data_IF_623901926412
#
_entry.id   IF_623901926412
#
_cell.length_a   1.000
_cell.length_b   1.000
_cell.length_c   1.000
_cell.angle_alpha   90.00
_cell.angle_beta   90.00
_cell.angle_gamma   90.00
#
_symmetry.space_group_name_H-M   'P 1'
#
loop_
_entity.id
_entity.type
_entity.pdbx_description
1 polymer ?
#
# COMPACT_ATOMS: atom_id res chain seq x y z
N UNK A 1 4.65 -17.79 -26.12
CA UNK A 1 4.18 -16.26 -26.81
C UNK A 1 2.95 -16.63 -27.45
N UNK A 2 2.28 -15.64 -27.52
CA UNK A 2 0.78 -15.49 -28.30
C UNK A 2 0.73 -15.00 -29.71
N UNK A 3 1.83 -14.45 -29.89
CA UNK A 3 2.19 -14.63 -31.14
C UNK A 3 1.89 -12.87 -32.03
N UNK A 4 1.40 -11.95 -31.16
CA UNK A 4 0.71 -10.47 -31.12
C UNK A 4 1.86 -9.67 -31.60
N UNK A 5 1.30 -9.08 -32.49
CA UNK A 5 2.54 -7.34 -32.65
C UNK A 5 2.41 -6.47 -31.94
N UNK A 6 2.95 -6.16 -30.66
CA UNK A 6 2.90 -5.30 -29.46
C UNK A 6 3.72 -3.83 -29.99
N UNK A 7 3.42 -3.13 -29.26
CA UNK A 7 4.03 -1.92 -28.91
C UNK A 7 3.78 -0.93 -27.91
N UNK A 8 4.87 -0.72 -27.41
CA UNK A 8 4.18 0.09 -25.90
C UNK A 8 5.06 1.50 -26.04
N UNK A 9 4.55 2.67 -25.95
CA UNK A 9 4.25 3.97 -25.39
C UNK A 9 4.53 4.41 -24.64
N UNK A 10 5.78 5.43 -23.52
CA UNK A 10 6.13 5.02 -22.33
C UNK A 10 6.42 6.75 -22.58
N UNK A 11 5.67 8.11 -21.62
CA UNK A 11 6.20 9.20 -21.33
C UNK A 11 7.25 9.21 -20.99
N UNK A 12 7.62 8.57 -20.12
CA UNK A 12 9.12 9.00 -18.92
C UNK A 12 10.06 8.34 -20.44
N UNK A 13 11.47 8.96 -19.73
CA UNK A 13 12.85 8.23 -20.03
C UNK A 13 13.07 6.90 -19.11
N UNK A 14 11.97 6.06 -19.14
CA UNK A 14 12.25 4.83 -18.19
C UNK A 14 11.08 4.02 -18.02
N UNK A 15 11.44 2.34 -18.15
CA UNK A 15 9.73 1.85 -17.70
C UNK A 15 9.36 1.91 -16.33
N UNK A 16 8.58 1.46 -15.53
CA UNK A 16 8.07 0.61 -14.43
C UNK A 16 6.86 1.96 -13.60
N UNK A 17 6.92 3.21 -14.21
CA UNK A 17 6.36 4.17 -13.77
C UNK A 17 6.19 4.24 -11.96
N UNK A 18 5.37 3.55 -11.32
CA UNK A 18 5.42 4.26 -9.74
C UNK A 18 6.32 2.68 -9.01
N UNK A 19 6.89 2.07 -9.93
CA UNK A 19 8.18 1.09 -9.54
C UNK A 19 9.66 1.87 -9.81
N UNK A 20 9.72 2.17 -8.87
CA UNK A 20 11.23 3.30 -9.04
C UNK A 20 12.55 2.87 -7.73
N UNK A 21 13.25 1.72 -8.16
CA UNK A 21 14.50 2.04 -7.07
C UNK A 21 15.82 2.78 -7.60
N UNK A 22 16.23 3.37 -6.71
CA UNK A 22 17.51 4.21 -6.19
C UNK A 22 18.50 3.15 -6.03
N UNK A 23 19.37 3.45 -7.22
CA UNK A 23 20.54 2.52 -5.95
C UNK A 23 21.55 4.03 -5.55
N UNK A 24 22.44 3.21 -4.22
CA UNK A 24 23.16 4.18 -3.40
C UNK A 24 24.68 3.51 -3.05
N UNK A 25 25.16 3.84 -3.18
CA UNK A 25 26.99 3.45 -3.31
C UNK A 25 27.98 4.22 -2.20
N UNK A 26 28.47 3.50 -0.71
CA UNK A 26 29.39 4.68 -0.45
C UNK A 26 30.54 3.13 0.27
N UNK A 27 31.63 3.90 0.15
CA UNK A 27 32.85 2.94 0.46
C UNK A 27 32.75 1.95 -0.80
N UNK A 28 32.69 0.69 0.61
CA UNK A 28 32.36 -0.48 -0.33
C UNK A 28 30.86 -1.61 -0.01
N UNK A 29 30.28 -0.10 0.04
CA UNK A 29 28.62 -1.04 0.30
C UNK A 29 28.14 -0.26 -0.99
N UNK A 30 26.93 -0.96 -1.34
CA UNK A 30 26.01 -1.05 -2.54
C UNK A 30 24.43 -1.24 -1.78
N UNK A 31 23.41 -0.36 -1.37
CA UNK A 31 22.17 -0.65 -1.26
C UNK A 31 21.21 -0.07 -2.15
N UNK A 32 20.30 0.12 -2.11
CA UNK A 32 19.07 -0.35 -2.66
C UNK A 32 17.76 0.05 -1.81
N UNK A 33 16.75 1.61 -2.77
CA UNK A 33 16.32 2.10 -2.35
C UNK A 33 15.10 2.13 -3.00
N UNK A 34 13.80 1.40 -3.09
CA UNK A 34 12.17 1.53 -3.59
C UNK A 34 11.84 3.09 -3.17
N UNK A 35 11.58 4.05 -4.10
CA UNK A 35 11.19 5.09 -3.78
C UNK A 35 9.35 5.05 -4.22
N UNK A 36 8.85 4.14 -4.58
CA UNK A 36 7.64 3.83 -4.91
C UNK A 36 7.32 2.12 -4.68
N UNK A 37 6.30 1.30 -4.82
CA UNK A 37 5.86 0.07 -4.74
C UNK A 37 7.07 -0.57 -4.29
N UNK A 38 7.41 -1.28 -3.48
CA UNK A 38 8.69 -2.04 -1.82
C UNK A 38 7.70 -2.97 -1.80
N UNK A 39 7.21 -3.45 -1.09
CA UNK A 39 6.78 -4.33 -0.52
C UNK A 39 6.00 -5.45 -1.20
N UNK A 40 5.93 -6.60 -1.27
CA UNK A 40 5.42 -7.53 -1.92
C UNK A 40 4.08 -8.43 -0.79
N UNK A 41 2.84 -7.77 -0.80
CA UNK A 41 2.15 -8.15 0.43
C UNK A 41 1.25 -9.40 0.27
N UNK A 42 2.12 -10.70 1.15
CA UNK A 42 1.43 -11.78 0.77
C UNK A 42 2.45 -12.61 -0.27
N UNK A 43 2.95 -13.60 -0.17
CA UNK A 43 3.71 -14.69 -1.12
C UNK A 43 2.68 -15.76 -2.06
N UNK A 44 1.74 -16.17 -0.95
CA UNK A 44 1.09 -17.13 -1.40
C UNK A 44 0.22 -16.66 -2.46
N UNK A 45 -0.23 -17.49 -3.53
CA UNK A 45 -0.82 -16.54 -4.40
C UNK A 45 -0.81 -15.57 -5.33
N UNK A 46 0.95 -14.61 -5.07
CA UNK A 46 1.07 -13.88 -5.27
C UNK A 46 1.78 -13.81 -6.60
N UNK A 47 1.51 -13.37 -7.90
CA UNK A 47 2.44 -13.40 -9.17
C UNK A 47 3.89 -13.05 -9.01
N UNK A 48 3.91 -11.86 -7.83
CA UNK A 48 5.09 -11.52 -8.07
C UNK A 48 5.94 -12.69 -7.23
N UNK A 49 5.13 -13.25 -6.22
CA UNK A 49 6.06 -14.15 -5.95
C UNK A 49 6.68 -15.56 -6.90
N UNK A 50 5.51 -15.77 -7.61
CA UNK A 50 6.13 -16.18 -8.59
C UNK A 50 7.07 -15.68 -9.58
N UNK A 51 7.20 -14.84 -9.76
CA UNK A 51 8.31 -14.38 -10.85
C UNK A 51 9.45 -13.95 -9.69
N UNK A 52 9.33 -13.82 -8.88
CA UNK A 52 11.14 -13.69 -8.11
C UNK A 52 11.30 -14.81 -7.68
N UNK A 53 10.29 -16.62 -7.98
CA UNK A 53 11.35 -17.75 -7.94
C UNK A 53 11.76 -18.09 -9.39
N UNK A 54 10.92 -17.56 -10.22
CA UNK A 54 11.24 -17.76 -11.68
C UNK A 54 13.03 -17.18 -12.05
N UNK A 55 13.17 -15.92 -11.69
CA UNK A 55 14.01 -14.78 -11.39
C UNK A 55 15.12 -15.27 -10.37
N UNK A 56 14.90 -15.91 -9.79
CA UNK A 56 16.11 -16.33 -8.60
C UNK A 56 15.74 -15.17 -7.76
N UNK A 57 14.93 -14.08 -7.84
CA UNK A 57 15.28 -13.21 -6.28
C UNK A 57 15.21 -13.64 -5.18
N UNK A 58 15.75 -13.04 -4.45
CA UNK A 58 15.83 -13.73 -2.93
C UNK A 58 14.60 -12.79 -2.30
N UNK A 59 13.87 -13.48 -1.50
CA UNK A 59 12.98 -12.93 -0.77
C UNK A 59 13.02 -12.07 1.02
N UNK A 60 12.93 -11.35 1.65
CA UNK A 60 13.71 -11.17 2.81
C UNK A 60 11.97 -10.56 3.74
N UNK A 61 11.37 -11.50 4.35
CA UNK A 61 10.67 -11.53 5.14
C UNK A 61 10.62 -10.05 6.19
N UNK A 62 9.36 -9.51 5.87
CA UNK A 62 8.94 -8.39 6.68
C UNK A 62 8.65 -8.86 8.32
N UNK A 63 9.84 -8.53 9.35
CA UNK A 63 9.67 -8.92 11.06
C UNK A 63 8.22 -8.28 11.54
N UNK A 64 7.76 -8.91 12.77
CA UNK A 64 6.54 -8.56 12.92
C UNK A 64 6.65 -7.80 14.47
N UNK A 65 8.08 -7.24 14.49
CA UNK A 65 8.45 -6.53 15.51
C UNK A 65 8.70 -5.06 15.13
N UNK A 66 7.70 -3.98 15.56
CA UNK A 66 7.64 -3.00 15.54
C UNK A 66 7.98 -2.13 16.80
N UNK A 67 9.30 -1.73 17.12
CA UNK A 67 8.77 -0.61 18.90
C UNK A 67 8.57 0.32 18.45
N UNK A 68 7.72 1.21 18.92
CA UNK A 68 7.42 2.37 19.26
C UNK A 68 8.34 3.03 20.23
N UNK A 69 8.51 4.29 19.86
CA UNK A 69 9.62 5.74 20.20
C UNK A 69 8.71 6.80 20.55
N UNK A 70 9.04 7.12 21.58
CA UNK A 70 8.18 8.67 22.29
C UNK A 70 9.10 9.80 21.81
N UNK A 71 8.86 10.96 21.27
CA UNK A 71 9.54 12.36 20.95
C UNK A 71 11.33 12.42 21.50
N UNK A 72 11.56 12.03 22.36
CA UNK A 72 12.75 12.21 23.36
C UNK A 72 13.56 10.31 22.86
N UNK A 73 13.19 10.14 22.18
CA UNK A 73 13.88 8.87 21.78
C UNK A 73 13.71 7.47 22.74
N UNK A 74 13.11 7.44 23.58
CA UNK A 74 12.57 6.79 25.03
C UNK A 74 11.41 5.44 24.06
N UNK A 75 11.99 4.32 24.24
CA UNK A 75 10.47 3.54 23.75
C UNK A 75 9.24 3.36 24.78
N UNK A 76 8.37 3.49 23.65
CA UNK A 76 7.24 2.98 24.46
C UNK A 76 7.62 2.05 25.61
N UNK A 77 6.16 2.06 26.67
CA UNK A 77 6.19 0.98 27.76
C UNK A 77 5.43 -0.24 27.12
N UNK A 78 5.61 -1.54 26.69
CA UNK A 78 4.77 -2.36 26.30
C UNK A 78 3.46 -2.61 26.76
N UNK A 79 2.95 -2.66 27.89
CA UNK A 79 1.60 -2.81 28.42
C UNK A 79 0.71 -1.65 28.00
N UNK A 80 1.34 -0.19 27.75
CA UNK A 80 0.72 1.17 27.46
C UNK A 80 0.81 0.76 25.85
N UNK A 81 1.71 -0.02 24.68
CA UNK A 81 1.68 0.00 23.84
C UNK A 81 0.51 -0.79 22.96
N UNK A 82 0.42 -2.29 23.70
CA UNK A 82 -0.40 -3.65 24.04
C UNK A 82 -1.97 -2.57 23.95
N UNK A 83 -1.80 -1.95 25.28
CA UNK A 83 -3.28 -1.35 25.46
C UNK A 83 -4.05 -0.71 24.54
N UNK A 84 -3.14 0.53 23.64
CA UNK A 84 -3.74 1.39 23.22
C UNK A 84 -3.94 0.71 21.84
N UNK A 85 -2.97 -0.32 21.45
CA UNK A 85 -3.18 -0.98 19.93
C UNK A 85 -4.64 -2.28 20.16
N UNK A 86 -5.15 -2.43 21.04
CA UNK A 86 -6.25 -3.25 21.29
C UNK A 86 -7.22 -1.78 21.53
N UNK A 87 -7.37 -0.76 21.67
CA UNK A 87 -8.22 0.45 22.15
C UNK A 87 -8.78 0.76 20.38
N UNK A 88 -7.54 0.99 19.70
CA UNK A 88 -7.68 1.06 18.15
C UNK A 88 -8.36 0.50 17.39
N UNK A 89 -8.28 -1.05 17.56
CA UNK A 89 -8.95 -2.42 17.25
C UNK A 89 -9.94 -2.24 17.21
N UNK A 90 -10.75 -1.85 18.90
CA UNK A 90 -11.78 -1.87 19.37
C UNK A 90 -12.80 -0.93 18.41
N UNK A 91 -12.14 0.51 18.51
CA UNK A 91 -12.53 1.84 17.70
C UNK A 91 -13.22 0.88 16.03
N UNK A 92 -12.38 -0.02 15.50
CA UNK A 92 -12.26 -0.27 13.82
C UNK A 92 -13.38 -0.98 14.32
N UNK A 93 -13.94 -2.27 15.01
CA UNK A 93 -14.79 -3.22 15.21
C UNK A 93 -16.02 -2.36 15.50
N UNK A 94 -16.08 -1.24 16.22
CA UNK A 94 -17.60 -0.38 16.06
C UNK A 94 -17.71 0.17 15.05
N UNK A 95 -16.79 0.85 14.23
CA UNK A 95 -17.17 1.05 12.55
C UNK A 95 -17.41 0.13 11.88
N UNK A 96 -17.28 -1.19 12.19
CA UNK A 96 -17.71 -2.46 11.16
C UNK A 96 -19.28 -2.48 11.87
N UNK A 97 -19.15 -2.91 12.70
CA UNK A 97 -20.64 -2.98 13.38
C UNK A 97 -21.53 -1.47 12.92
N UNK A 98 -21.35 -0.39 12.63
CA UNK A 98 -22.10 0.67 12.29
C UNK A 98 -22.40 0.58 10.88
N UNK A 99 -21.15 0.19 10.19
CA UNK A 99 -21.73 -0.20 8.40
C UNK A 99 -22.50 -1.17 8.69
N UNK A 100 -22.34 -2.87 9.14
CA UNK A 100 -23.53 -3.26 8.80
C UNK A 100 -24.31 -2.96 9.13
N UNK A 101 -24.96 -2.29 10.44
CA UNK A 101 -26.68 -1.45 10.40
C UNK A 101 -26.85 -0.77 9.64
N UNK A 102 -25.85 0.06 8.80
CA UNK A 102 -26.61 1.02 8.05
C UNK A 102 -26.65 0.18 6.70
N UNK A 103 -25.93 -1.00 6.46
CA UNK A 103 -26.03 -2.15 4.50
C UNK A 103 -27.65 -2.51 4.81
N UNK A 104 -28.24 -2.66 6.62
CA UNK A 104 -29.02 -3.64 6.65
C UNK A 104 -30.29 -2.89 6.32
N UNK A 105 -30.25 -1.66 7.24
CA UNK A 105 -31.24 -0.08 6.63
C UNK A 105 -31.19 -0.08 5.06
N UNK A 106 -30.70 -0.26 4.34
CA UNK A 106 -30.60 0.70 2.82
C UNK A 106 -30.12 1.58 2.99
N UNK A 107 -29.85 2.30 4.03
CA UNK A 107 -28.94 3.33 4.01
C UNK A 107 -27.69 3.83 2.98
N UNK A 108 -28.08 4.90 1.98
CA UNK A 108 -27.22 5.01 1.48
C UNK A 108 -26.42 5.86 1.56
N UNK A 109 -25.78 6.28 3.24
CA UNK A 109 -25.42 7.38 3.17
C UNK A 109 -23.96 6.93 3.96
N UNK A 110 -23.10 7.08 2.76
CA UNK A 110 -21.85 7.11 3.24
C UNK A 110 -21.26 7.95 4.23
N UNK A 111 -20.45 7.95 5.09
CA UNK A 111 -19.07 9.04 5.94
C UNK A 111 -17.91 8.91 6.29
N UNK A 112 -17.30 10.00 6.00
CA UNK A 112 -15.93 9.36 6.31
C UNK A 112 -15.69 8.92 7.65
N UNK A 113 -14.52 7.74 7.37
CA UNK A 113 -13.98 7.04 8.25
C UNK A 113 -13.84 7.17 9.73
N UNK A 114 -12.96 8.84 9.31
CA UNK A 114 -12.43 9.21 10.63
C UNK A 114 -13.29 10.54 10.84
N UNK A 115 -14.38 10.70 10.74
CA UNK A 115 -15.77 11.25 11.74
C UNK A 115 -16.09 10.02 11.84
N UNK A 116 -16.24 8.79 11.99
CA UNK A 116 -16.91 8.02 12.64
C UNK A 116 -16.24 7.50 14.23
N UNK A 117 -14.53 7.29 13.66
CA UNK A 117 -13.53 7.11 14.37
C UNK A 117 -13.74 8.27 15.62
N UNK A 118 -13.76 9.37 15.36
CA UNK A 118 -13.28 10.27 16.29
C UNK A 118 -14.41 10.24 17.23
N UNK A 119 -15.91 10.33 16.62
CA UNK A 119 -17.23 10.33 17.30
C UNK A 119 -17.08 8.87 18.35
N UNK A 120 -16.46 7.86 17.89
CA UNK A 120 -16.55 6.69 18.84
C UNK A 120 -15.75 6.78 20.05
N UNK A 121 -14.27 7.22 19.28
CA UNK A 121 -13.28 8.02 20.46
C UNK A 121 -13.80 8.84 21.05
N UNK A 122 -14.67 9.69 21.37
CA UNK A 122 -15.26 10.57 22.25
C UNK A 122 -16.67 10.26 23.15
N UNK A 123 -17.52 8.89 22.43
CA UNK A 123 -18.32 8.30 23.17
C UNK A 123 -18.03 7.64 23.66
N UNK A 124 -16.90 6.87 24.01
CA UNK A 124 -15.99 5.93 24.51
C UNK A 124 -14.83 6.37 25.64
N UNK A 125 -14.76 7.37 25.66
CA UNK A 125 -13.34 8.29 26.44
C UNK A 125 -12.60 7.48 25.58
N UNK A 126 -11.93 6.93 24.78
CA UNK A 126 -10.53 6.20 24.24
C UNK A 126 -9.45 7.14 24.12
N UNK A 127 -8.72 7.01 24.98
CA UNK A 127 -7.30 7.55 25.20
C UNK A 127 -7.17 8.95 25.42
N UNK A 128 -7.72 9.06 26.52
CA UNK A 128 -8.05 10.46 27.25
C UNK A 128 -6.41 11.25 27.78
N UNK A 129 -5.85 10.14 28.54
CA UNK A 129 -4.60 10.48 28.64
C UNK A 129 -3.52 10.80 27.25
N UNK A 130 -3.16 11.92 27.38
CA UNK A 130 -1.89 12.02 26.35
C UNK A 130 -0.64 11.35 25.81
N UNK A 131 -0.53 10.64 26.45
CA UNK A 131 0.79 10.15 25.78
C UNK A 131 -0.05 8.48 25.31
N UNK A 132 -1.27 8.15 25.54
CA UNK A 132 -2.06 7.00 24.99
C UNK A 132 -2.84 8.07 23.58
N UNK A 133 -2.87 9.11 24.00
CA UNK A 133 -4.02 9.81 22.71
C UNK A 133 -2.47 9.72 21.57
N UNK A 134 -1.67 10.55 21.95
CA UNK A 134 -0.27 10.49 21.02
C UNK A 134 -0.11 9.07 20.25
N UNK A 135 -0.25 7.75 20.92
CA UNK A 135 -0.20 6.58 20.20
C UNK A 135 -1.15 5.92 19.52
N UNK A 136 -2.40 6.73 20.03
CA UNK A 136 -3.56 6.38 19.15
C UNK A 136 -3.68 7.09 17.91
N UNK A 137 -2.67 8.07 17.36
CA UNK A 137 -2.73 9.01 16.65
C UNK A 137 -1.31 8.40 15.53
N UNK A 138 -0.49 7.59 16.12
CA UNK A 138 -0.04 6.82 15.62
C UNK A 138 -0.30 5.56 14.56
N UNK A 139 -1.45 4.87 15.21
CA UNK A 139 -2.01 3.58 14.92
C UNK A 139 -2.78 4.57 13.53
N UNK A 140 -3.79 6.06 13.88
CA UNK A 140 -4.67 6.35 12.90
C UNK A 140 -3.90 6.61 11.81
N UNK A 141 -2.35 7.20 12.14
CA UNK A 141 -1.47 7.66 10.80
C UNK A 141 -0.94 6.63 10.38
N UNK A 142 -0.74 5.23 10.67
CA UNK A 142 -0.88 4.03 10.01
C UNK A 142 -2.10 3.81 8.81
N UNK A 143 -2.95 3.98 9.55
CA UNK A 143 -3.73 3.43 8.76
C UNK A 143 -4.19 4.68 7.18
N UNK A 144 -3.70 5.87 7.28
CA UNK A 144 -3.66 6.78 6.29
C UNK A 144 -2.49 6.25 5.60
N UNK A 145 -1.31 5.63 6.21
CA UNK A 145 0.00 5.21 5.34
C UNK A 145 -0.36 4.14 4.41
N UNK A 146 -1.59 2.74 5.28
CA UNK A 146 -1.79 1.71 4.24
C UNK A 146 -2.89 2.55 3.13
N UNK A 147 -3.43 3.75 3.61
CA UNK A 147 -4.64 4.00 1.82
C UNK A 147 -4.15 4.85 1.31
N UNK A 148 -2.79 5.46 1.57
CA UNK A 148 -2.13 6.79 1.22
C UNK A 148 -3.14 7.93 1.09
N UNK A 149 -4.01 8.34 1.78
CA UNK A 149 -4.69 9.44 1.83
C UNK A 149 -5.45 9.53 3.28
N UNK A 150 -5.65 10.76 3.89
CA UNK A 150 -6.59 10.98 4.59
C UNK A 150 -7.66 10.27 5.23
N UNK A 151 -8.14 10.19 6.35
CA UNK A 151 -9.82 9.02 6.88
C UNK A 151 -10.57 9.85 6.69
N UNK A 152 -10.38 11.17 6.46
CA UNK A 152 -11.41 12.12 6.27
C UNK A 152 -11.85 12.18 4.67
N UNK A 153 -11.39 11.54 3.69
CA UNK A 153 -11.16 11.20 2.79
C UNK A 153 -11.72 9.67 2.22
N UNK A 154 -11.69 8.98 3.46
CA UNK A 154 -11.74 7.26 3.52
C UNK A 154 -13.11 7.03 3.66
N UNK A 155 -13.72 6.50 2.77
CA UNK A 155 -15.22 5.66 3.06
C UNK A 155 -15.63 5.17 3.78
N UNK A 156 -16.02 5.32 4.86
CA UNK A 156 -16.42 4.26 6.43
C UNK A 156 -17.15 3.20 5.90
N UNK A 157 -17.75 2.93 4.83
CA UNK A 157 -18.07 1.65 4.10
C UNK A 157 -17.59 1.01 3.30
N UNK A 158 -16.61 1.18 2.81
CA UNK A 158 -15.48 1.22 1.42
C UNK A 158 -13.89 0.71 1.44
N UNK A 159 -13.79 1.35 2.73
CA UNK A 159 -12.35 1.27 2.99
C UNK A 159 -11.64 0.40 2.74
N UNK A 160 -12.29 -0.86 2.85
CA UNK A 160 -11.46 -2.38 3.53
C UNK A 160 -11.80 -2.76 2.67
N UNK A 161 -12.73 -2.85 1.50
CA UNK A 161 -13.73 -3.77 0.79
C UNK A 161 -12.41 -4.87 -0.08
N UNK A 162 -11.45 -4.73 -0.05
CA UNK A 162 -10.60 -5.48 -1.04
C UNK A 162 -9.49 -6.48 0.38
N UNK A 163 -9.97 -6.29 1.31
CA UNK A 163 -9.79 -7.16 2.64
C UNK A 163 -9.69 -8.65 2.52
N UNK A 164 -11.07 -9.00 2.15
CA UNK A 164 -11.69 -10.33 1.17
C UNK A 164 -10.82 -11.06 0.63
N UNK A 165 -9.61 -10.33 -0.43
CA UNK A 165 -9.03 -10.82 -1.41
C UNK A 165 -7.64 -10.78 -0.97
N UNK A 166 -7.04 -10.42 0.21
CA UNK A 166 -5.74 -10.57 0.69
C UNK A 166 -5.26 -11.62 0.52
N UNK A 167 -3.78 -11.82 0.13
CA UNK A 167 -3.13 -13.22 -0.36
C UNK A 167 -2.44 -12.96 0.80
N UNK A 168 -2.58 -14.48 1.57
CA UNK A 168 -1.84 -14.97 2.41
C UNK A 168 -0.14 -15.27 2.63
N UNK A 169 0.82 -15.68 3.06
CA UNK A 169 2.21 -15.66 3.62
C UNK A 169 2.43 -14.58 3.87
N UNK A 170 4.33 -14.66 4.02
CA UNK A 170 4.95 -13.44 4.51
C UNK A 170 5.02 -12.31 3.44
N UNK A 171 4.87 -11.12 4.15
CA UNK A 171 5.37 -10.13 3.47
C UNK A 171 6.67 -9.84 3.45
N UNK A 172 7.38 -9.65 1.96
CA UNK A 172 8.29 -9.78 1.43
C UNK A 172 9.15 -8.16 1.05
N UNK A 173 10.45 -8.06 1.26
CA UNK A 173 11.30 -7.19 -0.04
C UNK A 173 11.88 -7.70 -0.62
N UNK A 174 12.29 -7.19 -1.67
CA UNK A 174 13.15 -8.27 -2.08
C UNK A 174 14.82 -7.34 -2.58
N UNK A 175 16.12 -7.60 -1.99
CA UNK A 175 17.29 -6.86 -2.11
C UNK A 175 17.60 -6.81 -3.26
N UNK A 176 17.71 -5.29 -3.86
CA UNK A 176 18.35 -5.00 -4.86
C UNK A 176 16.91 -3.96 -5.71
N UNK A 177 15.94 -3.90 -5.20
CA UNK A 177 14.69 -3.22 -5.51
C UNK A 177 13.58 -3.95 -6.39
N UNK A 178 12.49 -3.36 -6.42
CA UNK A 178 11.25 -3.68 -7.31
C UNK A 178 11.73 -3.16 -9.07
N UNK A 179 13.13 -2.83 -9.14
CA UNK A 179 12.96 -2.51 -10.52
C UNK A 179 13.66 -3.37 -11.34
N UNK A 180 13.87 -4.28 -10.82
CA UNK A 180 14.40 -6.15 -11.13
C UNK A 180 13.51 -6.52 -11.67
N UNK A 181 11.97 -6.70 -11.49
CA UNK A 181 11.13 -7.10 -11.92
C UNK A 181 10.57 -6.70 -13.26
N UNK A 182 10.30 -4.77 -13.32
CA UNK A 182 10.20 -4.37 -14.32
C UNK A 182 11.21 -4.25 -15.50
N UNK A 183 12.45 -4.36 -14.74
CA UNK A 183 13.62 -4.97 -15.93
C UNK A 183 13.32 -6.25 -16.86
N UNK A 184 13.32 -7.65 -16.18
CA UNK A 184 12.95 -8.61 -16.63
C UNK A 184 11.43 -8.92 -17.66
N UNK A 185 10.71 -8.07 -16.82
CA UNK A 185 9.56 -7.81 -17.48
C UNK A 185 9.59 -6.81 -18.95
N UNK A 186 10.35 -6.06 -19.32
CA UNK A 186 10.61 -5.44 -20.20
C UNK A 186 11.28 -5.62 -21.37
N UNK A 187 12.37 -7.13 -20.97
CA UNK A 187 13.50 -7.72 -21.70
C UNK A 187 12.80 -8.08 -23.16
N UNK A 188 13.28 -7.48 -24.36
CA UNK A 188 12.80 -7.88 -25.55
C UNK A 188 11.46 -6.96 -25.78
N UNK A 189 10.56 -6.62 -25.45
CA UNK A 189 9.70 -5.78 -25.64
C UNK A 189 10.35 -4.82 -26.72
N UNK A 190 9.40 -3.88 -27.46
CA UNK A 190 9.65 -3.05 -28.09
C UNK A 190 8.85 -1.57 -27.71
N UNK A 191 9.75 -1.13 -26.31
CA UNK A 191 9.14 -0.04 -25.87
C UNK A 191 9.86 1.36 -26.02
N UNK A 192 8.67 2.41 -26.71
CA UNK A 192 8.94 3.33 -27.19
C UNK A 192 9.16 4.78 -26.22
N UNK A 193 10.10 4.89 -25.54
CA UNK A 193 10.46 6.18 -24.27
C UNK A 193 10.34 7.44 -24.66
N UNK A 194 9.99 8.38 -23.82
CA UNK A 194 9.24 9.84 -24.15
C UNK A 194 8.59 9.81 -24.88
N UNK A 195 7.42 9.28 -25.21
CA UNK A 195 6.19 8.95 -25.96
C UNK A 195 5.18 9.96 -25.26
N UNK A 196 4.98 11.13 -24.66
CA UNK A 196 3.56 11.17 -23.82
C UNK A 196 2.15 11.02 -24.81
N UNK A 197 1.65 9.96 -24.46
CA UNK A 197 0.47 9.84 -25.97
C UNK A 197 -0.76 11.03 -24.99
N UNK A 198 -0.49 11.77 -26.68
CA UNK A 198 -1.72 12.66 -26.66
C UNK A 198 -3.04 12.82 -26.38
N UNK A 199 -3.28 11.88 -27.76
CA UNK A 199 -4.77 11.28 -28.48
C UNK A 199 -4.55 10.28 -28.57
N UNK A 200 -5.95 9.61 -28.67
CA UNK A 200 -6.25 8.35 -28.82
C UNK A 200 -7.53 8.57 -29.57
N UNK A 201 -7.69 7.82 -30.59
CA UNK A 201 -9.06 7.72 -31.50
C UNK A 201 -9.42 6.32 -32.12
N UNK A 202 -10.57 6.15 -31.82
CA UNK A 202 -10.86 4.74 -32.23
C UNK A 202 -12.44 4.52 -33.06
N UNK A 203 -12.22 3.56 -33.94
CA UNK A 203 -13.42 3.79 -34.55
C UNK A 203 -13.35 2.39 -35.24
N UNK A 204 -14.31 1.91 -36.87
CA UNK A 204 -14.75 0.36 -36.70
C UNK A 204 -13.58 -0.50 -37.18
N UNK A 205 -12.56 0.46 -38.02
CA UNK A 205 -11.37 0.18 -38.94
C UNK A 205 -10.05 0.10 -38.09
N UNK A 206 -10.34 0.35 -36.72
CA UNK A 206 -9.23 0.87 -35.41
C UNK A 206 -8.44 1.70 -34.56
N UNK A 207 -7.43 1.93 -34.29
CA UNK A 207 -7.15 3.21 -33.01
C UNK A 207 -5.80 3.88 -33.61
N UNK A 208 -5.99 5.21 -33.96
CA UNK A 208 -5.38 6.06 -34.50
C UNK A 208 -4.38 6.79 -32.78
N UNK A 209 -3.04 6.36 -32.43
CA UNK A 209 -2.70 6.70 -30.93
C UNK A 209 -1.13 8.25 -31.94
N UNK A 210 -1.72 9.51 -31.00
CA UNK A 210 -0.33 10.06 -31.13
C UNK A 210 0.30 10.05 -29.59
N UNK A 211 1.99 10.59 -30.19
CA UNK A 211 2.86 10.45 -29.14
C UNK A 211 3.88 11.37 -29.54
#
# INVERSE_FOLDING_TARGET
FLGFKVVVLEGRGRPGGRVRTKKMSGGDCVAAADLGGSVLTGINGNPLGVLARQLGFPLHKVRDICPLYLPNGNTVNPEIDSKVEVLFNKLLDRVCKLRQSMMEEAKSIDVPLGTALEAFRHVYKVAEDPQEKMLLDWHLANLEYANATLMSNLSMVFWDQDDPFEMGGDHCFIPGGNDRFIQALAEGLPIFYNQTVETVKYGSDGALVRA
#
